data_IF_404003863432
#
_entry.id   IF_404003863432
#
_cell.length_a   1.000
_cell.length_b   1.000
_cell.length_c   1.000
_cell.angle_alpha   90.00
_cell.angle_beta   90.00
_cell.angle_gamma   90.00
#
_symmetry.space_group_name_H-M   'P 1'
#
loop_
_entity.id
_entity.type
_entity.pdbx_description
1 polymer ?
#
# COMPACT_ATOMS: atom_id res chain seq x y z
N UNK A 1 -16.60 19.35 -27.65
CA UNK A 1 -15.18 18.69 -26.89
C UNK A 1 -15.35 18.24 -25.57
N UNK A 2 -15.25 16.93 -26.06
CA UNK A 2 -15.94 15.69 -25.30
C UNK A 2 -14.44 14.72 -24.89
N UNK A 3 -13.93 14.98 -23.86
CA UNK A 3 -12.79 13.86 -23.80
C UNK A 3 -13.08 12.71 -22.73
N UNK A 4 -13.64 11.61 -23.22
CA UNK A 4 -14.04 10.67 -22.65
C UNK A 4 -12.21 9.91 -23.13
N UNK A 5 -11.65 9.72 -21.87
CA UNK A 5 -10.17 8.71 -21.50
C UNK A 5 -10.68 7.91 -20.81
N UNK A 6 -11.05 6.19 -21.31
CA UNK A 6 -10.74 5.22 -21.16
C UNK A 6 -9.62 4.89 -20.68
N UNK A 7 -9.47 4.89 -18.89
CA UNK A 7 -8.76 3.87 -18.70
C UNK A 7 -8.33 2.84 -18.53
N UNK A 8 -7.72 2.17 -19.27
CA UNK A 8 -7.12 0.66 -19.25
C UNK A 8 -7.30 0.24 -17.98
N UNK A 9 -8.00 -0.83 -17.75
CA UNK A 9 -7.53 -1.89 -16.24
C UNK A 9 -6.70 -2.93 -17.02
N UNK A 10 -5.48 -2.59 -16.42
CA UNK A 10 -4.40 -3.95 -16.51
C UNK A 10 -4.71 -5.22 -15.99
N UNK A 11 -5.15 -6.00 -16.30
CA UNK A 11 -5.09 -7.43 -16.06
C UNK A 11 -3.81 -7.70 -15.10
N UNK A 12 -3.76 -7.98 -14.27
CA UNK A 12 -2.58 -9.13 -13.52
C UNK A 12 -2.88 -10.12 -12.89
N UNK A 13 -3.54 -11.54 -13.55
CA UNK A 13 -3.00 -12.27 -12.88
C UNK A 13 -1.66 -12.94 -12.77
N UNK A 14 -0.87 -13.45 -11.55
CA UNK A 14 -0.16 -14.61 -11.92
C UNK A 14 -0.08 -15.20 -10.69
N UNK A 15 -0.67 -16.70 -10.44
CA UNK A 15 -0.06 -17.61 -9.22
C UNK A 15 1.13 -18.04 -9.63
N UNK A 16 1.82 -18.55 -8.42
CA UNK A 16 2.66 -19.31 -8.10
C UNK A 16 4.09 -19.80 -8.48
N UNK A 17 4.95 -19.27 -8.19
CA UNK A 17 6.34 -19.83 -7.18
C UNK A 17 7.14 -20.78 -8.59
N UNK A 18 8.80 -19.87 -8.07
CA UNK A 18 9.81 -21.36 -7.94
C UNK A 18 11.09 -20.23 -7.86
N UNK A 19 11.45 -20.77 -6.44
CA UNK A 19 12.98 -20.69 -6.44
C UNK A 19 13.85 -19.73 -7.33
N UNK A 20 13.70 -18.32 -6.83
CA UNK A 20 14.79 -17.05 -7.00
C UNK A 20 14.09 -15.92 -5.80
N UNK A 21 14.95 -15.56 -5.24
CA UNK A 21 14.79 -14.43 -4.47
C UNK A 21 14.17 -13.08 -5.48
N UNK A 22 13.27 -13.20 -6.33
CA UNK A 22 12.58 -12.21 -7.13
C UNK A 22 12.12 -11.81 -6.57
N UNK A 23 12.50 -10.33 -5.99
CA UNK A 23 11.81 -9.44 -4.89
C UNK A 23 10.46 -9.06 -6.07
N UNK A 24 9.29 -9.61 -4.78
CA UNK A 24 8.03 -9.56 -5.76
C UNK A 24 7.65 -8.09 -5.68
N UNK A 25 6.56 -7.81 -7.10
CA UNK A 25 6.22 -6.43 -6.56
C UNK A 25 5.00 -6.25 -5.51
N UNK A 26 4.94 -5.14 -4.94
CA UNK A 26 3.89 -4.84 -4.05
C UNK A 26 3.42 -3.78 -4.81
N UNK A 27 3.05 -2.96 -5.79
CA UNK A 27 1.95 -2.18 -6.34
C UNK A 27 0.80 -2.13 -6.24
N UNK A 28 0.47 -3.43 -6.52
CA UNK A 28 -1.20 -3.99 -6.65
C UNK A 28 -1.84 -4.78 -5.04
N UNK A 29 -1.13 -4.23 -4.39
CA UNK A 29 -1.49 -4.75 -2.94
C UNK A 29 -2.51 -3.99 -2.08
N UNK A 30 -3.16 -5.30 -1.36
CA UNK A 30 -5.05 -4.77 -1.51
C UNK A 30 -4.70 -3.51 -0.01
N UNK A 31 -5.69 -3.03 -0.31
CA UNK A 31 -6.18 -1.84 0.35
C UNK A 31 -6.38 -1.70 1.03
N UNK A 32 -6.74 -3.22 1.91
CA UNK A 32 -7.84 -3.15 2.99
C UNK A 32 -7.05 -3.63 4.66
N UNK A 33 -5.75 -3.36 5.04
CA UNK A 33 -4.90 -3.67 5.95
C UNK A 33 -5.97 -2.57 6.99
N UNK A 34 -5.74 -2.73 8.47
CA UNK A 34 -5.86 -2.17 9.08
C UNK A 34 -5.18 -1.63 10.08
N UNK A 35 -4.93 -0.34 10.27
CA UNK A 35 -4.01 0.18 11.00
C UNK A 35 -3.92 0.76 12.20
N UNK A 36 -3.42 0.12 12.93
CA UNK A 36 -3.14 0.96 14.20
C UNK A 36 -2.29 1.51 14.69
N UNK A 37 -2.61 3.14 15.27
CA UNK A 37 -1.85 3.73 15.93
C UNK A 37 -1.52 3.26 17.06
N UNK A 38 -0.27 3.41 17.65
CA UNK A 38 0.43 3.07 18.92
C UNK A 38 0.51 4.33 20.16
N UNK A 39 0.43 5.43 19.61
CA UNK A 39 0.24 6.69 20.20
C UNK A 39 -1.32 7.53 20.55
N UNK A 40 -2.21 7.21 19.82
CA UNK A 40 -3.76 7.65 19.88
C UNK A 40 -4.69 6.38 20.06
N UNK A 41 -4.28 5.13 19.88
CA UNK A 41 -4.52 4.05 19.77
C UNK A 41 -5.87 4.19 18.68
N UNK A 42 -6.17 4.37 18.19
CA UNK A 42 -7.04 4.69 16.72
C UNK A 42 -6.83 3.87 15.78
N UNK A 43 -7.37 3.30 15.27
CA UNK A 43 -7.35 2.49 14.03
C UNK A 43 -8.14 2.91 12.66
N UNK A 44 -6.96 2.84 11.67
CA UNK A 44 -8.01 3.17 10.23
C UNK A 44 -7.27 2.46 9.24
N UNK A 45 -8.71 2.05 8.43
CA UNK A 45 -8.74 1.37 7.13
C UNK A 45 -7.45 1.81 5.83
N UNK A 46 -6.06 1.40 5.49
CA UNK A 46 -5.41 1.82 4.17
C UNK A 46 -3.75 1.04 4.23
N UNK A 47 -2.94 1.53 3.99
CA UNK A 47 -1.83 0.91 3.64
C UNK A 47 -1.06 1.56 4.08
N UNK A 48 0.31 0.78 5.51
CA UNK A 48 1.42 1.79 5.28
C UNK A 48 2.69 1.89 4.30
N UNK A 49 3.29 3.24 3.93
CA UNK A 49 4.16 3.23 2.74
C UNK A 49 5.39 2.63 2.42
N UNK A 50 5.28 1.62 2.02
CA UNK A 50 6.75 0.77 1.76
C UNK A 50 7.00 1.32 -0.13
N UNK A 51 8.32 1.43 0.08
CA UNK A 51 9.04 1.18 -1.56
C UNK A 51 8.88 -0.41 -1.97
N UNK A 52 8.50 -0.01 -3.19
CA UNK A 52 8.26 -1.12 -4.43
C UNK A 52 9.66 -1.83 -4.52
N UNK A 53 10.41 -3.01 -4.39
CA UNK A 53 11.51 -3.77 -4.54
C UNK A 53 11.75 -3.65 -6.02
N UNK A 54 10.73 -3.90 -6.71
CA UNK A 54 10.81 -3.79 -8.62
C UNK A 54 10.78 -2.12 -8.74
N UNK A 55 10.26 -1.57 -8.18
CA UNK A 55 9.55 0.27 -8.77
C UNK A 55 10.05 1.09 -7.87
N UNK A 56 11.15 1.12 -7.42
CA UNK A 56 11.17 2.09 -6.26
C UNK A 56 11.36 3.56 -6.47
N UNK A 57 10.97 4.09 -7.88
CA UNK A 57 11.03 5.23 -7.54
C UNK A 57 9.14 5.89 -7.93
N UNK A 58 8.51 4.56 -7.59
CA UNK A 58 6.93 4.66 -7.78
C UNK A 58 6.40 4.79 -6.05
N UNK A 59 5.69 6.33 -6.29
CA UNK A 59 5.46 6.95 -4.68
C UNK A 59 3.95 6.48 -4.83
N UNK A 60 3.38 5.56 -4.09
CA UNK A 60 2.30 5.44 -3.65
C UNK A 60 0.65 6.94 -2.63
N UNK A 61 0.73 7.37 -3.69
CA UNK A 61 0.27 8.47 -3.00
C UNK A 61 -0.81 8.47 -1.60
N UNK A 62 -1.65 7.40 -1.46
CA UNK A 62 -2.74 7.30 -1.05
C UNK A 62 -1.90 5.98 0.09
N UNK A 63 -1.01 6.27 0.40
CA UNK A 63 -0.20 5.15 1.26
C UNK A 63 0.44 6.06 3.10
N UNK A 64 -0.39 5.42 3.50
CA UNK A 64 0.03 6.18 5.16
C UNK A 64 1.53 6.37 5.42
N UNK A 65 2.13 7.18 5.69
CA UNK A 65 3.16 8.01 6.42
C UNK A 65 2.98 8.32 7.21
N UNK A 66 1.91 9.06 8.25
CA UNK A 66 1.63 9.31 9.29
C UNK A 66 0.49 8.85 9.69
N UNK A 67 -0.06 9.00 10.88
CA UNK A 67 -1.49 9.13 11.64
C UNK A 67 -2.47 9.73 10.78
N UNK A 68 -3.55 9.22 10.32
CA UNK A 68 -4.66 10.50 9.70
C UNK A 68 -5.33 10.68 10.93
N UNK A 69 -5.18 10.63 12.04
CA UNK A 69 -5.54 11.34 13.21
C UNK A 69 -4.86 11.95 13.71
N UNK A 70 -3.54 11.88 14.44
CA UNK A 70 -2.79 12.55 15.34
C UNK A 70 -1.76 13.19 15.24
N UNK A 71 -1.21 12.88 13.14
CA UNK A 71 -0.35 12.54 12.82
C UNK A 71 1.00 12.46 13.42
N UNK A 72 1.01 11.03 14.33
CA UNK A 72 2.21 10.23 14.36
C UNK A 72 2.70 10.05 13.36
N UNK A 73 4.57 9.92 13.11
CA UNK A 73 5.47 9.26 11.89
C UNK A 73 4.74 7.68 12.59
N UNK A 74 5.07 7.16 11.09
CA UNK A 74 4.98 5.67 10.42
C UNK A 74 5.21 4.79 11.35
N UNK A 75 6.70 5.01 12.00
CA UNK A 75 6.93 4.33 13.24
C UNK A 75 6.03 3.81 14.23
N UNK A 76 5.15 4.57 14.42
CA UNK A 76 3.90 4.44 15.73
C UNK A 76 3.04 3.65 15.06
N UNK A 77 2.34 3.22 13.58
CA UNK A 77 1.64 2.73 12.86
C UNK A 77 2.01 1.42 12.67
N UNK A 78 0.90 0.26 13.39
CA UNK A 78 0.85 -1.40 13.34
C UNK A 78 -0.13 -1.59 11.81
N UNK A 79 0.53 -2.37 11.30
CA UNK A 79 -0.86 -3.13 10.48
C UNK A 79 -0.97 -4.68 11.42
N UNK A 80 -2.51 -4.38 11.66
CA UNK A 80 -2.97 -5.74 12.24
C UNK A 80 -3.27 -6.35 11.21
N UNK A 81 -2.93 -7.62 10.86
CA UNK A 81 -3.53 -8.96 10.11
C UNK A 81 -4.53 -9.53 10.77
N UNK A 82 -6.02 -9.27 10.07
CA UNK A 82 -7.00 -10.01 10.14
C UNK A 82 -6.81 -11.43 9.92
#
# INVERSE_FOLDING_TARGET
MEFHKAHNFSNYNQNLNANSVQKLCICERKRNDLIVCSRCNQSFVGRLSQPCPKHPEVIFLMDARQCALCGAHSAFLKVSKQ
#
